data_IF_026822448724
#
_entry.id   IF_026822448724
#
_cell.length_a   1.000
_cell.length_b   1.000
_cell.length_c   1.000
_cell.angle_alpha   90.00
_cell.angle_beta   90.00
_cell.angle_gamma   90.00
#
_symmetry.space_group_name_H-M   'P 1'
#
loop_
_entity.id
_entity.type
_entity.pdbx_description
1 polymer ?
#
# COMPACT_ATOMS: atom_id res chain seq x y z
N UNK A 1 -11.56 -37.60 -1.97
CA UNK A 1 -12.35 -36.29 -2.47
C UNK A 1 -11.71 -34.65 -1.09
N UNK A 2 -12.09 -35.61 -0.13
CA UNK A 2 -11.67 -34.71 0.99
C UNK A 2 -10.63 -34.26 1.35
N UNK A 3 -9.46 -35.20 1.31
CA UNK A 3 -7.77 -34.93 1.53
C UNK A 3 -7.58 -33.82 0.18
N UNK A 4 -8.29 -34.17 -0.99
CA UNK A 4 -7.58 -33.29 -1.97
C UNK A 4 -8.70 -31.78 -1.49
N UNK A 5 -9.86 -31.43 -0.96
CA UNK A 5 -10.53 -30.22 -0.73
C UNK A 5 -9.48 -30.00 0.33
N UNK A 6 -8.81 -30.42 1.55
CA UNK A 6 -8.35 -29.85 2.59
C UNK A 6 -6.78 -29.17 1.70
N UNK A 7 -6.13 -30.30 1.33
CA UNK A 7 -4.70 -30.37 0.48
C UNK A 7 -5.05 -28.56 -0.48
N UNK A 8 -6.19 -28.45 -1.35
CA UNK A 8 -6.57 -27.12 -1.85
C UNK A 8 -6.28 -26.01 -0.91
N UNK A 9 -7.39 -26.22 -0.02
CA UNK A 9 -7.51 -25.29 0.73
C UNK A 9 -6.80 -24.56 1.50
N UNK A 10 -5.98 -25.47 2.10
CA UNK A 10 -4.63 -25.36 3.11
C UNK A 10 -3.38 -25.29 2.20
N UNK A 11 -3.12 -25.32 1.62
CA UNK A 11 -1.76 -25.88 0.49
C UNK A 11 -1.37 -24.89 -0.94
N UNK A 12 -2.70 -24.38 -0.88
CA UNK A 12 -2.67 -23.33 -2.58
C UNK A 12 -2.92 -21.61 -1.61
N UNK A 13 -1.80 -21.19 -1.30
CA UNK A 13 -1.78 -19.90 -1.31
C UNK A 13 -0.56 -18.79 -1.46
N UNK A 14 -0.56 -18.20 -2.05
CA UNK A 14 0.70 -17.38 -2.59
C UNK A 14 -0.03 -16.32 -2.04
N UNK A 15 -0.47 -16.08 -1.44
CA UNK A 15 -0.64 -14.86 -0.07
C UNK A 15 -0.07 -15.38 1.03
N UNK A 16 0.79 -13.77 1.84
CA UNK A 16 0.97 -14.13 3.01
C UNK A 16 -0.16 -14.26 4.13
N UNK A 17 0.90 -14.93 4.86
CA UNK A 17 0.32 -15.72 6.38
C UNK A 17 -0.77 -14.77 6.89
N UNK A 18 -2.35 -15.36 7.01
CA UNK A 18 -3.43 -14.63 7.84
C UNK A 18 -3.62 -13.82 6.98
N UNK A 19 -3.56 -13.57 5.83
CA UNK A 19 -3.85 -12.94 4.68
C UNK A 19 -5.58 -12.39 4.95
N UNK A 20 -6.08 -10.90 5.03
CA UNK A 20 -7.40 -10.70 4.68
C UNK A 20 -8.17 -11.06 3.16
N UNK A 21 -7.37 -11.70 2.16
CA UNK A 21 -8.04 -11.98 1.12
C UNK A 21 -8.94 -13.15 1.08
N UNK A 22 -8.46 -14.32 2.33
CA UNK A 22 -9.18 -15.24 2.58
C UNK A 22 -10.28 -14.54 4.24
N UNK A 23 -11.11 -15.73 4.42
CA UNK A 23 -11.94 -15.38 5.68
C UNK A 23 -11.01 -15.60 6.83
N UNK A 24 -11.04 -15.39 8.05
CA UNK A 24 -10.66 -15.41 8.85
C UNK A 24 -10.36 -16.69 9.42
N UNK A 25 -8.91 -17.23 10.23
CA UNK A 25 -8.59 -18.55 10.34
C UNK A 25 -9.09 -19.65 11.25
N UNK A 26 -10.01 -18.36 12.35
CA UNK A 26 -10.63 -19.10 13.44
C UNK A 26 -12.12 -19.56 12.35
N UNK A 27 -12.85 -18.92 10.82
CA UNK A 27 -13.79 -19.60 10.61
C UNK A 27 -13.18 -20.80 9.29
N UNK A 28 -12.01 -20.47 9.49
CA UNK A 28 -11.84 -21.46 8.09
C UNK A 28 -12.17 -23.07 8.14
N UNK A 29 -12.56 -23.71 7.24
CA UNK A 29 -12.68 -25.08 7.26
C UNK A 29 -11.54 -26.35 7.89
N UNK A 30 -10.37 -25.71 7.62
CA UNK A 30 -9.20 -26.22 7.58
C UNK A 30 -7.89 -25.42 8.40
N UNK A 31 -7.31 -25.61 9.31
CA UNK A 31 -6.01 -24.99 9.16
C UNK A 31 -4.87 -24.84 8.35
N UNK A 32 -4.44 -23.52 8.39
CA UNK A 32 -3.31 -23.54 7.51
C UNK A 32 -1.94 -24.30 8.11
N UNK A 33 -1.13 -24.45 6.70
CA UNK A 33 0.02 -25.12 7.64
C UNK A 33 1.09 -24.44 8.56
N UNK A 34 1.66 -25.09 9.22
CA UNK A 34 2.20 -24.22 10.32
C UNK A 34 3.14 -23.39 10.09
N UNK A 35 3.63 -22.54 11.08
CA UNK A 35 4.78 -21.61 10.94
C UNK A 35 4.53 -20.84 12.35
N UNK A 36 5.75 -19.59 12.43
CA UNK A 36 5.33 -18.69 13.79
C UNK A 36 4.23 -18.45 14.08
N UNK A 37 4.49 -18.01 15.02
CA UNK A 37 2.86 -16.71 15.82
C UNK A 37 3.24 -15.17 15.05
N UNK A 38 1.82 -14.87 15.05
CA UNK A 38 1.99 -13.47 15.12
C UNK A 38 2.77 -12.53 15.42
N UNK A 39 2.77 -12.73 16.92
CA UNK A 39 3.93 -12.32 17.82
C UNK A 39 5.11 -12.08 17.50
N UNK A 40 5.75 -13.45 17.12
CA UNK A 40 6.98 -13.77 16.90
C UNK A 40 6.90 -13.16 15.74
N UNK A 41 6.25 -13.33 14.30
CA UNK A 41 6.96 -12.31 13.11
C UNK A 41 6.62 -10.79 13.32
N UNK A 42 5.95 -10.18 14.18
CA UNK A 42 5.52 -8.89 14.48
C UNK A 42 7.08 -8.74 15.04
N UNK A 43 7.64 -9.17 16.03
CA UNK A 43 9.10 -9.07 16.73
C UNK A 43 10.14 -8.73 15.56
N UNK A 44 10.19 -9.83 15.35
CA UNK A 44 11.06 -10.26 14.42
C UNK A 44 11.19 -8.98 13.09
N UNK A 45 10.17 -8.41 12.54
CA UNK A 45 9.63 -7.65 11.19
C UNK A 45 10.57 -6.19 11.59
N UNK A 46 10.00 -5.69 13.29
CA UNK A 46 10.08 -4.58 13.54
C UNK A 46 11.83 -4.34 14.26
N UNK A 47 12.40 -5.74 14.49
CA UNK A 47 14.21 -5.61 14.89
C UNK A 47 14.43 -5.93 13.23
N UNK A 48 14.05 -6.10 12.25
CA UNK A 48 14.36 -5.74 10.57
C UNK A 48 14.41 -3.99 10.16
N UNK A 49 12.99 -3.63 10.68
CA UNK A 49 12.93 -2.07 10.54
C UNK A 49 13.89 -1.13 11.02
N UNK A 50 14.64 -1.44 12.30
CA UNK A 50 15.46 -0.64 13.43
C UNK A 50 17.23 -0.67 12.34
N UNK A 51 17.29 -2.08 11.88
CA UNK A 51 18.71 -2.51 10.80
C UNK A 51 18.56 -1.95 9.36
N UNK A 52 17.41 -1.95 8.92
CA UNK A 52 17.51 -1.65 7.82
C UNK A 52 17.19 -0.41 7.24
N UNK A 53 18.44 0.08 6.23
CA UNK A 53 18.83 1.60 5.77
C UNK A 53 18.19 1.14 4.60
N UNK A 54 16.85 1.54 3.73
CA UNK A 54 16.45 1.60 2.86
C UNK A 54 16.27 3.29 2.11
N UNK A 55 16.90 2.92 0.87
CA UNK A 55 16.69 4.46 0.25
C UNK A 55 15.16 5.01 -0.24
N UNK A 56 14.53 5.26 0.75
CA UNK A 56 13.01 5.69 0.24
C UNK A 56 13.19 7.14 -0.05
N UNK A 57 14.22 8.13 -0.51
CA UNK A 57 13.86 9.30 -0.90
C UNK A 57 14.10 8.88 -2.15
N UNK A 58 14.77 7.80 -2.53
CA UNK A 58 14.96 7.07 -4.03
C UNK A 58 13.34 6.81 -4.82
N UNK A 59 12.57 5.90 -3.59
CA UNK A 59 11.91 4.98 -3.95
C UNK A 59 10.49 6.21 -4.05
N UNK A 60 10.70 7.18 -3.01
CA UNK A 60 9.52 8.17 -3.07
C UNK A 60 9.47 9.55 -4.96
N UNK A 61 10.81 9.17 -5.02
CA UNK A 61 11.04 10.19 -6.64
C UNK A 61 10.86 9.30 -7.54
N UNK A 62 10.76 7.52 -7.37
CA UNK A 62 11.02 6.82 -8.61
C UNK A 62 9.20 6.81 -9.23
N UNK A 63 8.39 6.55 -7.98
CA UNK A 63 6.89 6.69 -7.72
C UNK A 63 5.84 7.93 -8.32
N UNK A 64 6.51 9.21 -7.80
CA UNK A 64 6.53 10.65 -8.32
C UNK A 64 6.52 10.98 -9.72
N UNK A 65 7.80 10.36 -10.23
CA UNK A 65 8.51 10.92 -11.06
C UNK A 65 8.15 9.87 -12.61
N UNK A 66 7.50 8.77 -12.26
CA UNK A 66 7.38 7.11 -12.98
C UNK A 66 8.73 6.96 -13.65
N UNK A 67 10.34 7.08 -13.12
CA UNK A 67 11.32 7.25 -13.42
C UNK A 67 12.11 5.36 -13.00
N UNK A 68 12.21 4.82 -13.87
CA UNK A 68 12.08 3.20 -13.70
C UNK A 68 13.55 3.10 -14.03
N UNK A 69 14.31 4.06 -14.59
CA UNK A 69 15.47 3.73 -14.91
C UNK A 69 16.55 2.54 -14.14
N UNK A 70 16.73 1.72 -14.38
CA UNK A 70 17.80 0.58 -13.91
C UNK A 70 17.19 0.03 -12.57
N UNK A 71 16.26 0.03 -12.51
CA UNK A 71 15.76 -1.18 -11.80
C UNK A 71 15.57 -2.18 -12.01
N UNK A 72 15.01 -2.37 -13.16
CA UNK A 72 14.70 -3.72 -14.33
C UNK A 72 15.28 -4.40 -14.23
N UNK A 73 16.90 -4.57 -13.75
CA UNK A 73 18.11 -5.15 -13.88
C UNK A 73 18.23 -5.99 -12.54
N UNK A 74 17.27 -5.83 -11.60
CA UNK A 74 17.66 -6.15 -10.19
C UNK A 74 16.11 -7.41 -9.83
N UNK A 75 15.41 -7.06 -10.34
CA UNK A 75 14.04 -7.71 -10.19
C UNK A 75 13.19 -8.87 -11.02
N UNK A 76 14.82 -8.85 -11.97
CA UNK A 76 14.02 -10.49 -12.54
C UNK A 76 15.14 -11.67 -12.13
N UNK A 77 15.88 -11.20 -11.39
CA UNK A 77 17.15 -12.48 -11.17
C UNK A 77 16.87 -13.36 -10.02
N UNK A 78 15.33 -13.32 -9.37
CA UNK A 78 14.77 -13.80 -8.05
C UNK A 78 13.81 -15.35 -8.07
N UNK A 79 13.40 -15.38 -9.05
CA UNK A 79 12.52 -16.60 -9.27
C UNK A 79 11.93 -16.94 -10.51
N UNK A 80 12.81 -17.30 -11.63
CA UNK A 80 13.02 -18.29 -12.77
C UNK A 80 13.71 -19.53 -12.70
N UNK A 81 12.93 -20.60 -11.60
CA UNK A 81 13.72 -21.96 -12.09
C UNK A 81 12.65 -22.22 -13.30
N UNK A 82 13.70 -22.77 -14.35
CA UNK A 82 13.64 -23.33 -15.54
C UNK A 82 12.20 -24.16 -15.73
N UNK A 83 10.99 -23.48 -16.24
CA UNK A 83 10.07 -24.45 -16.58
C UNK A 83 9.81 -23.60 -18.22
N UNK A 84 9.91 -25.23 -19.07
CA UNK A 84 9.86 -24.96 -20.56
C UNK A 84 8.66 -24.29 -20.62
N UNK A 85 9.07 -23.40 -22.23
CA UNK A 85 7.90 -22.64 -22.58
C UNK A 85 6.58 -23.44 -23.03
N UNK A 86 5.43 -23.08 -22.64
CA UNK A 86 4.04 -23.13 -22.87
C UNK A 86 3.97 -22.16 -23.51
N UNK A 87 3.26 -21.87 -24.53
CA UNK A 87 3.17 -20.10 -25.42
C UNK A 87 1.24 -20.11 -25.19
N UNK A 88 1.19 -19.66 -24.31
CA UNK A 88 -0.03 -18.84 -24.02
C UNK A 88 0.04 -16.88 -23.71
N UNK A 89 -0.24 -16.81 -25.31
CA UNK A 89 -0.33 -14.97 -25.83
C UNK A 89 -0.09 -14.51 -24.11
N UNK A 90 0.70 -14.16 -23.86
CA UNK A 90 1.27 -13.28 -23.06
C UNK A 90 0.82 -11.70 -22.97
N UNK A 91 -0.41 -11.39 -22.84
CA UNK A 91 -0.55 -10.75 -22.78
C UNK A 91 0.00 -8.89 -21.80
N UNK A 92 0.61 -8.05 -22.78
CA UNK A 92 1.66 -7.02 -22.54
C UNK A 92 1.75 -7.46 -20.50
N UNK A 93 2.21 -8.11 -20.05
CA UNK A 93 2.49 -7.77 -18.54
C UNK A 93 2.94 -6.18 -18.23
N UNK A 94 1.56 -5.66 -18.05
CA UNK A 94 2.00 -4.34 -17.62
C UNK A 94 2.58 -4.03 -16.34
N UNK A 95 4.00 -3.38 -16.23
CA UNK A 95 5.30 -3.15 -15.59
C UNK A 95 4.64 -3.07 -13.96
N UNK A 96 5.17 -3.78 -13.04
CA UNK A 96 4.08 -4.03 -11.51
C UNK A 96 4.98 -2.79 -10.83
N UNK A 97 5.28 -1.64 -11.25
CA UNK A 97 5.90 -0.09 -10.92
C UNK A 97 4.99 0.00 -9.49
N UNK A 98 3.84 0.33 -9.47
CA UNK A 98 2.37 0.67 -8.80
C UNK A 98 2.17 -0.25 -7.66
N UNK A 99 2.03 -1.66 -8.07
CA UNK A 99 1.98 -2.80 -7.64
C UNK A 99 2.61 -2.57 -5.96
N UNK A 100 1.62 -3.29 -5.39
CA UNK A 100 2.56 -3.38 -3.82
C UNK A 100 3.28 -2.51 -2.91
N UNK A 101 2.83 -1.62 -3.37
CA UNK A 101 3.19 -0.43 -2.30
C UNK A 101 2.58 -0.10 -1.14
N UNK A 102 1.37 -0.27 -1.00
CA UNK A 102 0.93 -0.63 0.29
C UNK A 102 0.93 -1.51 1.36
N UNK A 103 0.90 -1.06 2.84
CA UNK A 103 1.06 -1.87 3.66
C UNK A 103 -0.16 -2.84 3.75
N UNK A 104 -0.08 -3.98 3.79
CA UNK A 104 -0.95 -4.76 4.35
C UNK A 104 -1.26 -5.27 5.40
N UNK A 105 -2.43 -5.47 6.14
CA UNK A 105 -2.62 -5.98 7.39
C UNK A 105 -3.11 -7.40 7.21
N UNK A 106 -3.00 -8.20 8.39
CA UNK A 106 -2.95 -9.76 8.40
C UNK A 106 -4.25 -9.64 9.28
N UNK A 107 -5.22 -10.23 9.55
CA UNK A 107 -6.11 -10.96 10.59
C UNK A 107 -5.99 -10.43 11.63
N UNK A 108 -6.20 -9.81 12.69
CA UNK A 108 -5.69 -10.37 14.09
C UNK A 108 -6.33 -11.44 14.89
N UNK A 109 -5.56 -11.95 14.95
CA UNK A 109 -5.54 -13.48 15.73
C UNK A 109 -5.03 -13.85 16.98
N UNK A 110 -3.71 -13.42 16.75
CA UNK A 110 -3.26 -13.13 18.35
C UNK A 110 -2.98 -11.77 19.05
N UNK A 111 -3.63 -11.45 19.64
CA UNK A 111 -3.88 -10.21 20.37
C UNK A 111 -3.06 -10.07 21.25
N UNK A 112 -1.84 -8.85 20.85
CA UNK A 112 -0.56 -8.89 21.73
C UNK A 112 -1.36 -8.14 23.04
N UNK A 113 -0.65 -8.46 24.00
CA UNK A 113 -0.79 -8.26 25.68
C UNK A 113 -0.39 -6.52 25.91
N UNK A 114 0.17 -6.11 25.12
CA UNK A 114 0.58 -4.21 25.26
C UNK A 114 -0.36 -3.77 24.17
N UNK A 115 -2.06 -4.47 23.35
CA UNK A 115 -2.55 -4.01 22.77
C UNK A 115 -3.09 -2.27 23.25
N UNK A 116 -3.50 -2.50 24.30
CA UNK A 116 -3.85 -0.97 25.05
C UNK A 116 -2.75 0.57 25.01
N UNK A 117 -1.36 -0.05 24.89
CA UNK A 117 -0.36 0.71 25.36
C UNK A 117 0.58 1.36 23.70
N UNK A 118 0.26 0.09 23.19
CA UNK A 118 1.59 0.12 22.24
C UNK A 118 1.04 0.07 20.55
N UNK A 119 -0.63 -0.05 20.32
CA UNK A 119 -1.57 0.13 19.38
C UNK A 119 -2.21 1.11 19.30
N UNK A 120 -2.60 1.61 17.94
CA UNK A 120 -3.78 2.14 17.48
C UNK A 120 -4.99 1.59 16.67
N UNK A 121 -5.76 2.01 16.70
CA UNK A 121 -7.07 1.66 15.95
C UNK A 121 -8.22 2.52 15.08
N UNK A 122 -8.08 1.97 13.68
CA UNK A 122 -8.48 3.12 13.01
C UNK A 122 -9.43 2.70 12.29
N UNK A 123 -10.85 3.20 12.25
CA UNK A 123 -12.23 2.46 11.73
C UNK A 123 -12.17 3.03 10.29
N UNK A 124 -12.01 1.75 9.44
CA UNK A 124 -12.01 1.84 7.90
C UNK A 124 -13.42 2.09 7.88
N UNK A 125 -13.72 2.99 6.68
CA UNK A 125 -14.81 2.56 5.62
C UNK A 125 -14.76 1.86 4.65
N UNK A 126 -15.99 1.36 4.24
CA UNK A 126 -16.23 0.41 3.23
C UNK A 126 -15.72 1.55 2.04
N UNK A 127 -15.20 0.94 1.09
CA UNK A 127 -14.31 1.18 0.37
C UNK A 127 -13.55 0.65 -0.34
N UNK A 128 -13.05 0.94 -1.43
CA UNK A 128 -11.74 0.44 -2.14
C UNK A 128 -10.37 0.93 -2.22
N UNK A 129 -9.49 0.17 -1.63
CA UNK A 129 -8.16 0.58 -0.95
C UNK A 129 -7.21 1.10 -2.73
N UNK A 130 -6.44 2.65 -2.30
CA UNK A 130 -5.95 3.11 -3.28
C UNK A 130 -4.78 3.85 -2.98
N UNK A 131 -3.56 3.36 -3.55
CA UNK A 131 -2.67 3.98 -3.72
C UNK A 131 -2.60 5.27 -4.23
N UNK A 132 -2.28 6.37 -3.54
CA UNK A 132 -2.53 7.56 -4.03
C UNK A 132 -1.10 8.60 -5.09
N UNK A 133 -0.85 8.94 -5.59
CA UNK A 133 0.27 9.63 -5.95
C UNK A 133 -0.17 11.32 -6.62
N UNK A 134 0.01 12.52 -5.80
CA UNK A 134 -0.07 13.66 -6.18
C UNK A 134 1.44 13.96 -7.01
N UNK A 135 1.37 14.55 -8.49
CA UNK A 135 2.52 14.95 -9.06
C UNK A 135 2.50 15.44 -10.53
N UNK A 136 3.42 16.44 -10.93
CA UNK A 136 3.38 16.97 -11.47
C UNK A 136 1.96 17.55 -12.27
N UNK A 137 1.68 18.41 -11.00
CA UNK A 137 -0.16 19.10 -11.56
C UNK A 137 -1.15 18.02 -11.63
N UNK A 138 -1.26 16.75 -11.27
CA UNK A 138 -2.05 15.80 -11.11
C UNK A 138 -2.28 14.65 -10.36
N UNK A 139 -3.23 14.15 -9.86
CA UNK A 139 -3.34 13.21 -9.23
C UNK A 139 -3.75 11.51 -9.72
N UNK A 140 -3.14 10.61 -9.61
CA UNK A 140 -3.06 9.36 -9.93
C UNK A 140 -3.42 8.20 -8.54
N UNK A 141 -4.96 7.41 -8.46
CA UNK A 141 -5.13 6.20 -7.75
C UNK A 141 -5.03 5.07 -8.54
N UNK A 142 -4.13 4.47 -7.95
CA UNK A 142 -3.70 2.94 -8.06
C UNK A 142 -4.47 2.01 -6.98
N UNK A 143 -4.51 0.57 -8.12
CA UNK A 143 -5.27 -0.29 -7.05
C UNK A 143 -4.09 -1.32 -6.29
N UNK A 144 -4.56 -1.94 -5.41
CA UNK A 144 -2.64 -2.90 -4.81
C UNK A 144 -2.32 -3.61 -5.93
N UNK A 145 -3.07 -4.18 -6.77
CA UNK A 145 -1.91 -4.84 -8.39
C UNK A 145 -1.18 -4.05 -9.14
N UNK A 146 -1.75 -3.02 -8.62
CA UNK A 146 -0.31 -1.44 -9.83
C UNK A 146 -1.81 -0.67 -10.53
N UNK A 147 -2.48 -1.46 -11.36
CA UNK A 147 -3.87 -0.54 -12.06
C UNK A 147 -4.16 0.72 -11.41
N UNK A 148 -3.77 1.72 -12.61
CA UNK A 148 -4.60 3.09 -12.38
C UNK A 148 -6.06 3.13 -12.91
N UNK A 149 -6.80 3.03 -11.67
CA UNK A 149 -8.79 3.13 -11.88
C UNK A 149 -8.30 4.80 -11.92
N UNK A 150 -7.90 5.93 -11.80
CA UNK A 150 -7.80 7.34 -12.02
C UNK A 150 -7.29 8.30 -12.32
N UNK A 151 -7.32 9.30 -12.84
CA UNK A 151 -6.01 10.33 -13.02
C UNK A 151 -7.24 11.34 -12.56
N UNK A 152 -6.84 12.53 -12.09
CA UNK A 152 -7.53 13.68 -11.13
C UNK A 152 -6.69 15.26 -11.20
N UNK A 153 -7.11 16.18 -11.26
CA UNK A 153 -6.98 17.20 -10.42
C UNK A 153 -7.17 17.20 -8.77
N UNK A 154 -6.40 17.63 -8.01
CA UNK A 154 -6.50 17.40 -6.34
C UNK A 154 -5.49 18.71 -5.93
N UNK A 155 -6.60 19.06 -4.70
CA UNK A 155 -5.46 19.98 -3.74
C UNK A 155 -4.52 19.55 -3.08
N UNK A 156 -4.52 18.30 -3.44
CA UNK A 156 -3.04 17.98 -2.73
C UNK A 156 -1.53 18.72 -3.11
N UNK A 157 -0.62 18.61 -2.19
CA UNK A 157 0.31 19.26 -3.20
C UNK A 157 1.06 18.37 -4.11
N UNK A 158 1.36 19.20 -5.39
CA UNK A 158 1.76 17.97 -6.49
C UNK A 158 0.66 18.17 -7.27
N UNK A 159 -0.63 17.85 -6.84
CA UNK A 159 -1.81 17.28 -7.63
C UNK A 159 -3.01 18.73 -8.54
N UNK A 160 -2.04 19.42 -8.33
CA UNK A 160 -2.92 20.29 -9.53
C UNK A 160 -1.63 21.37 -10.13
N UNK A 161 -1.91 22.07 -11.08
CA UNK A 161 -0.90 22.72 -11.97
C UNK A 161 -0.70 24.39 -11.55
N UNK A 162 -1.85 24.39 -10.59
CA UNK A 162 -1.75 25.96 -9.90
C UNK A 162 -0.68 25.75 -8.50
N UNK A 163 -0.52 24.45 -7.85
CA UNK A 163 0.26 24.39 -7.03
C UNK A 163 1.38 24.11 -7.68
N UNK A 164 1.67 23.71 -8.83
CA UNK A 164 3.02 23.10 -9.62
C UNK A 164 4.47 24.16 -9.32
N UNK A 165 4.52 25.37 -8.90
CA UNK A 165 5.38 26.38 -9.32
C UNK A 165 6.61 26.14 -8.39
N UNK A 166 7.85 25.31 -8.97
CA UNK A 166 9.13 26.05 -8.44
C UNK A 166 9.71 24.68 -7.73
N UNK A 167 9.50 23.70 -7.63
CA UNK A 167 9.98 22.50 -6.96
C UNK A 167 9.31 21.66 -7.18
N UNK A 168 9.94 19.81 -7.00
CA UNK A 168 9.81 18.90 -7.08
C UNK A 168 8.61 18.41 -6.04
N UNK A 169 7.35 19.15 -6.04
CA UNK A 169 6.38 18.72 -5.06
C UNK A 169 5.56 17.54 -5.42
N UNK A 170 5.55 16.62 -4.53
CA UNK A 170 4.62 15.28 -5.00
C UNK A 170 3.95 15.13 -3.36
N UNK A 171 3.12 13.90 -3.24
CA UNK A 171 2.70 13.21 -2.23
C UNK A 171 2.13 12.21 -2.33
N UNK A 172 2.66 11.09 -1.57
CA UNK A 172 1.93 9.77 -2.03
C UNK A 172 1.29 9.57 -0.78
N UNK A 173 -0.22 8.89 -0.51
CA UNK A 173 -1.24 8.48 0.71
C UNK A 173 -1.56 7.03 0.03
N UNK A 174 -1.94 6.80 1.31
CA UNK A 174 -2.39 5.51 1.03
C UNK A 174 -4.34 5.38 1.70
N UNK A 175 -4.95 5.39 0.82
CA UNK A 175 -6.40 5.79 1.10
C UNK A 175 -7.67 4.62 0.56
N UNK A 176 -8.65 4.92 1.37
CA UNK A 176 -9.54 4.56 0.81
C UNK A 176 -10.76 5.34 0.41
N UNK A 177 -11.10 4.34 -1.12
CA UNK A 177 -12.20 5.18 -1.70
C UNK A 177 -13.27 4.89 -1.75
N UNK A 178 -14.18 5.70 -1.06
CA UNK A 178 -15.53 5.98 -1.13
C UNK A 178 -16.25 6.11 -1.57
N UNK A 179 -17.11 4.87 -2.76
CA UNK A 179 -17.78 5.40 -4.08
C UNK A 179 -19.15 6.55 -4.04
N UNK A 180 -19.88 5.92 -2.72
CA UNK A 180 -21.13 6.26 -2.35
C UNK A 180 -20.92 8.01 -1.88
N UNK A 181 -20.12 8.25 -1.29
CA UNK A 181 -19.31 9.80 -0.60
C UNK A 181 -18.44 10.25 -1.62
N UNK A 182 -17.80 9.52 -2.94
CA UNK A 182 -17.04 10.58 -3.66
C UNK A 182 -15.76 11.06 -3.22
N UNK A 183 -15.47 10.17 -1.55
CA UNK A 183 -14.45 10.54 -1.50
C UNK A 183 -13.16 9.33 -1.20
N UNK A 184 -11.96 10.34 -0.90
CA UNK A 184 -10.75 9.26 -0.65
C UNK A 184 -10.60 10.00 0.67
N UNK A 185 -10.83 8.47 1.88
CA UNK A 185 -10.68 8.72 3.16
C UNK A 185 -8.83 8.41 2.94
N UNK A 186 -7.93 8.88 3.48
CA UNK A 186 -6.81 9.12 4.43
C UNK A 186 -6.64 8.08 5.21
N UNK A 187 -5.97 6.69 5.06
CA UNK A 187 -5.23 6.03 6.12
C UNK A 187 -4.44 6.29 6.32
N UNK A 188 -3.03 6.52 5.72
CA UNK A 188 -1.87 6.81 6.13
C UNK A 188 -0.98 7.83 4.44
N UNK A 189 0.29 8.22 5.46
CA UNK A 189 1.07 8.98 4.31
C UNK A 189 2.55 8.09 4.24
N UNK A 190 3.10 8.35 3.17
CA UNK A 190 4.24 7.22 2.50
C UNK A 190 5.11 9.01 2.30
N UNK A 191 4.66 10.17 1.80
CA UNK A 191 5.17 10.87 1.42
C UNK A 191 4.60 12.65 1.17
N UNK A 192 4.90 13.64 2.00
CA UNK A 192 4.33 14.74 2.10
C UNK A 192 5.11 15.68 1.41
N UNK A 193 4.74 16.63 0.53
CA UNK A 193 5.63 17.82 -0.61
C UNK A 193 6.93 16.90 -0.38
N UNK A 194 7.06 15.72 -0.74
CA UNK A 194 8.37 14.98 -1.40
C UNK A 194 9.25 15.04 0.02
N UNK A 195 8.79 15.01 1.33
CA UNK A 195 9.60 14.40 1.97
C UNK A 195 8.68 13.04 2.76
N UNK A 196 9.49 12.01 1.90
CA UNK A 196 9.04 10.79 2.66
C UNK A 196 9.04 10.64 4.14
N UNK A 197 8.24 9.22 4.49
CA UNK A 197 8.28 9.08 5.89
C UNK A 197 8.22 7.77 6.34
N UNK A 198 8.50 7.03 5.44
CA UNK A 198 8.27 5.94 5.52
C UNK A 198 9.30 4.80 6.69
N UNK A 199 10.16 5.27 7.18
CA UNK A 199 10.96 4.97 8.07
C UNK A 199 10.14 5.88 9.69
N UNK A 200 9.42 6.50 9.91
CA UNK A 200 8.74 6.88 10.55
C UNK A 200 7.42 6.10 11.30
N UNK A 201 7.79 6.05 12.69
CA UNK A 201 6.50 5.48 13.09
C UNK A 201 5.31 6.00 13.34
N UNK A 202 4.03 5.02 13.12
CA UNK A 202 2.81 5.65 12.95
C UNK A 202 2.27 6.16 13.36
N UNK A 203 2.58 6.60 14.73
CA UNK A 203 1.90 7.43 15.55
C UNK A 203 2.07 8.98 15.13
N UNK A 204 3.85 8.90 14.63
CA UNK A 204 4.44 10.21 14.28
C UNK A 204 3.59 10.48 12.75
N UNK A 205 3.28 8.98 12.10
CA UNK A 205 2.58 9.65 10.61
C UNK A 205 1.60 9.84 10.73
N UNK A 206 0.49 9.72 11.53
CA UNK A 206 -0.78 10.24 12.09
C UNK A 206 -1.07 11.44 12.37
N UNK A 207 0.07 11.83 13.56
CA UNK A 207 -0.36 13.29 14.01
C UNK A 207 0.43 14.27 13.01
N UNK A 208 1.21 13.85 12.00
CA UNK A 208 1.89 14.64 10.99
C UNK A 208 0.92 14.75 9.70
N UNK A 209 0.02 13.48 9.77
CA UNK A 209 -1.05 13.96 8.73
C UNK A 209 -2.27 14.42 8.93
N UNK A 210 -2.36 14.77 10.39
CA UNK A 210 -3.59 14.89 11.36
C UNK A 210 -3.18 16.80 10.55
N UNK A 211 -1.93 16.96 10.89
CA UNK A 211 -1.74 18.60 11.12
C UNK A 211 -1.93 18.70 9.90
N UNK A 212 -1.44 17.84 9.07
CA UNK A 212 -1.32 18.66 7.49
C UNK A 212 -2.58 18.90 6.81
N UNK A 213 -3.81 18.03 7.17
CA UNK A 213 -4.80 18.15 6.31
C UNK A 213 -5.67 19.29 7.06
N UNK A 214 -5.27 20.09 8.31
CA UNK A 214 -5.56 21.24 8.56
C UNK A 214 -5.24 22.41 8.20
N UNK A 215 -3.84 22.52 7.87
CA UNK A 215 -3.23 23.33 6.94
C UNK A 215 -3.71 23.23 4.95
N UNK A 216 -4.36 22.15 4.64
CA UNK A 216 -4.90 22.33 3.59
C UNK A 216 -5.93 22.81 3.38
N UNK A 217 -6.45 23.97 2.95
CA UNK A 217 -7.48 24.35 3.11
C UNK A 217 -8.37 23.83 1.83
N UNK A 218 -9.91 23.20 1.95
CA UNK A 218 -10.59 23.14 0.90
C UNK A 218 -10.36 21.42 0.28
N UNK A 219 -9.39 20.98 0.64
CA UNK A 219 -8.98 19.35 0.56
C UNK A 219 -9.92 18.47 0.34
N UNK A 220 -10.80 18.84 1.91
CA UNK A 220 -12.07 18.08 2.18
C UNK A 220 -13.66 18.48 1.54
N UNK A 221 -13.34 19.81 0.61
CA UNK A 221 -14.52 19.94 -0.21
C UNK A 221 -14.39 19.71 -2.09
N UNK A 222 -15.74 19.45 -2.26
CA UNK A 222 -15.84 19.22 -3.40
C UNK A 222 -15.99 20.46 -4.62
N UNK A 223 -14.56 20.81 -5.25
CA UNK A 223 -14.59 22.19 -6.37
C UNK A 223 -14.22 21.18 -7.86
N UNK A 224 -13.54 21.80 -8.88
CA UNK A 224 -13.65 21.63 -9.94
C UNK A 224 -12.18 21.27 -10.31
N UNK A 225 -11.48 21.71 -9.20
CA UNK A 225 -9.69 21.64 -9.34
C UNK A 225 -9.84 20.51 -8.22
N UNK A 226 -10.78 19.92 -7.36
CA UNK A 226 -10.32 18.63 -6.27
C UNK A 226 -12.08 17.73 -6.60
N UNK A 227 -12.23 17.04 -7.35
CA UNK A 227 -13.51 16.81 -7.96
C UNK A 227 -13.83 15.56 -6.68
#
# INVERSE_FOLDING_TARGET
MEELSAALAAGVSLAAPNSPSGPHPRLAAYKPRGGPGQAERRQRLLRLQRQRRLDYVNHARRLAEDDWAGVESEGEEGEDGEEEEMDVDAGKRLPKRYANQLMLSEWLVDVPVDLEEEWVVVVCPVGKRALVVASRGWTAAYTKSGFCVNRFPSLLPGGNRHNSMGEKVYCILDCIYNEAKQTYYILDVMCWRGHPVYDCQTDFRFFWLSSKMQEEEGLGEKSRINP
#
